data_IF_705732594379
#
_entry.id   IF_705732594379
#
_cell.length_a   1.000
_cell.length_b   1.000
_cell.length_c   1.000
_cell.angle_alpha   90.00
_cell.angle_beta   90.00
_cell.angle_gamma   90.00
#
_symmetry.space_group_name_H-M   'P 1'
#
loop_
_entity.id
_entity.type
_entity.pdbx_description
1 polymer ?
#
# COMPACT_ATOMS: atom_id res chain seq x y z
N UNK A 1 33.39 17.76 -2.11
CA UNK A 1 32.70 16.23 -2.43
C UNK A 1 32.42 15.99 -3.85
N UNK A 2 33.04 14.49 -4.19
CA UNK A 2 32.77 14.17 -5.54
C UNK A 2 31.13 13.33 -5.27
N UNK A 3 30.42 14.32 -6.47
CA UNK A 3 28.95 13.37 -6.38
C UNK A 3 28.86 12.25 -6.82
N UNK A 4 28.71 11.21 -6.70
CA UNK A 4 28.84 9.67 -6.80
C UNK A 4 27.59 9.31 -7.51
N UNK A 5 27.47 8.90 -8.66
CA UNK A 5 26.12 8.54 -9.30
C UNK A 5 26.12 6.92 -9.14
N UNK A 6 24.96 6.73 -8.42
CA UNK A 6 24.40 5.04 -8.28
C UNK A 6 23.63 4.83 -8.68
N UNK A 7 23.50 3.80 -9.89
CA UNK A 7 22.31 3.32 -10.23
C UNK A 7 22.02 1.74 -10.11
N UNK A 8 20.83 2.05 -9.75
CA UNK A 8 19.92 0.19 -9.62
C UNK A 8 18.97 0.32 -10.65
N UNK A 9 18.79 -0.88 -10.84
CA UNK A 9 17.46 -1.45 -11.99
C UNK A 9 16.21 -2.06 -10.73
N UNK A 10 15.67 -1.16 -10.78
CA UNK A 10 14.37 -1.73 -10.32
C UNK A 10 13.14 -2.48 -10.79
N UNK A 11 12.99 -4.11 -10.93
CA UNK A 11 12.17 -4.57 -11.52
C UNK A 11 10.83 -3.78 -11.75
N UNK A 12 10.16 -4.56 -13.03
CA UNK A 12 8.78 -3.69 -13.46
C UNK A 12 7.62 -4.10 -12.12
N UNK A 13 8.34 -4.30 -11.18
CA UNK A 13 7.06 -5.05 -9.83
C UNK A 13 7.59 -4.69 -8.64
N UNK A 14 8.20 -3.89 -8.88
CA UNK A 14 8.36 -3.16 -6.73
C UNK A 14 10.16 -3.71 -6.96
N UNK A 15 10.82 -3.28 -6.40
CA UNK A 15 11.87 -3.51 -5.27
C UNK A 15 12.64 -2.63 -4.79
N UNK A 16 13.09 -3.36 -3.53
CA UNK A 16 13.87 -2.25 -2.49
C UNK A 16 15.62 -2.19 -2.85
N UNK A 17 16.30 -1.32 -3.01
CA UNK A 17 17.47 -1.43 -3.28
C UNK A 17 18.25 -0.41 -1.64
N UNK A 18 19.36 -1.35 -1.08
CA UNK A 18 20.02 -0.69 -0.21
C UNK A 18 21.09 1.01 -0.40
N UNK A 19 20.77 1.68 -0.22
CA UNK A 19 21.45 2.86 -0.46
C UNK A 19 21.91 3.17 0.59
N UNK A 20 22.83 3.57 1.08
CA UNK A 20 23.39 4.38 2.23
C UNK A 20 22.99 5.90 2.15
N UNK A 21 22.05 6.36 2.01
CA UNK A 21 21.27 7.68 1.34
C UNK A 21 21.35 8.84 2.66
N UNK A 22 21.35 9.55 2.86
CA UNK A 22 21.15 11.01 3.57
C UNK A 22 20.44 12.44 3.35
N UNK A 23 20.13 12.81 4.56
CA UNK A 23 19.68 14.47 4.17
C UNK A 23 20.57 14.98 3.09
N UNK A 24 19.61 15.34 2.26
CA UNK A 24 20.17 16.13 1.50
C UNK A 24 20.67 15.45 -0.62
N UNK A 25 20.95 14.06 -0.27
CA UNK A 25 20.78 13.34 -1.52
C UNK A 25 19.77 13.93 -2.67
N UNK A 26 19.96 14.27 -3.78
CA UNK A 26 18.30 13.98 -4.41
C UNK A 26 18.50 12.72 -5.23
N UNK A 27 17.48 12.20 -4.90
CA UNK A 27 17.16 10.71 -5.99
C UNK A 27 16.00 11.19 -7.29
N UNK A 28 16.67 10.78 -8.39
CA UNK A 28 15.70 10.81 -9.54
C UNK A 28 15.77 9.02 -10.33
N UNK A 29 14.31 8.95 -10.76
CA UNK A 29 14.01 7.66 -11.34
C UNK A 29 13.25 8.24 -12.77
N UNK A 30 13.97 7.44 -13.53
CA UNK A 30 13.25 7.63 -15.04
C UNK A 30 11.93 6.52 -15.17
N UNK A 31 10.82 6.91 -15.90
CA UNK A 31 9.92 5.68 -15.73
C UNK A 31 9.53 6.10 -16.85
N UNK A 32 9.30 5.46 -18.09
CA UNK A 32 8.51 5.86 -19.04
C UNK A 32 8.68 7.04 -20.07
N UNK A 33 10.59 7.42 -19.91
CA UNK A 33 10.53 8.76 -20.28
C UNK A 33 10.56 9.53 -19.61
N UNK A 34 9.88 9.87 -18.47
CA UNK A 34 9.57 11.07 -16.99
C UNK A 34 11.01 10.38 -16.22
N UNK A 35 11.31 11.93 -16.06
CA UNK A 35 12.40 12.07 -14.74
C UNK A 35 11.17 12.27 -13.40
N UNK A 36 11.43 11.77 -12.54
CA UNK A 36 10.68 11.69 -11.09
C UNK A 36 11.33 11.65 -10.16
N UNK A 37 11.62 12.46 -9.35
CA UNK A 37 12.51 13.10 -8.11
C UNK A 37 12.09 12.65 -6.72
N UNK A 38 12.39 12.05 -5.66
CA UNK A 38 12.27 11.54 -4.44
C UNK A 38 13.25 12.36 -3.76
N UNK A 39 12.06 13.14 -3.01
CA UNK A 39 12.99 13.88 -1.79
C UNK A 39 13.25 12.96 -0.73
N UNK A 40 14.35 12.24 -0.52
CA UNK A 40 14.74 11.89 1.08
C UNK A 40 14.02 12.63 2.35
N UNK A 41 13.40 12.09 2.96
CA UNK A 41 12.80 12.59 4.12
C UNK A 41 13.89 12.30 4.96
N UNK A 42 13.32 12.93 5.95
CA UNK A 42 14.47 13.03 7.48
C UNK A 42 14.33 11.63 7.97
N UNK A 43 15.88 10.46 7.93
CA UNK A 43 15.80 8.94 8.49
C UNK A 43 14.85 9.03 9.99
N UNK A 44 14.09 7.76 9.82
CA UNK A 44 13.09 7.77 10.55
C UNK A 44 13.71 7.24 12.04
N UNK A 45 12.91 6.96 13.25
CA UNK A 45 13.68 6.57 14.35
C UNK A 45 15.04 5.83 14.27
N UNK A 46 15.10 4.89 13.14
CA UNK A 46 15.90 4.10 12.41
C UNK A 46 17.33 4.47 11.82
N UNK A 47 16.89 5.52 11.44
CA UNK A 47 18.02 5.84 10.00
C UNK A 47 17.92 4.84 8.74
N UNK A 48 16.44 4.66 8.76
CA UNK A 48 16.25 3.97 8.02
C UNK A 48 15.71 5.12 6.23
N UNK A 49 16.08 4.82 4.77
CA UNK A 49 15.01 5.88 4.37
C UNK A 49 14.19 4.95 3.07
N UNK A 50 13.43 4.69 2.85
CA UNK A 50 12.72 3.85 1.98
C UNK A 50 12.46 5.13 0.58
N UNK A 51 12.53 4.58 -0.64
CA UNK A 51 12.06 5.44 -1.73
C UNK A 51 11.27 4.39 -2.57
N UNK A 52 10.19 4.25 -2.29
CA UNK A 52 9.17 3.99 -3.11
C UNK A 52 9.15 4.25 -4.66
N UNK A 53 9.63 3.45 -5.70
CA UNK A 53 9.02 4.53 -7.36
C UNK A 53 7.52 3.85 -6.97
N UNK A 54 7.27 4.95 -7.86
CA UNK A 54 5.82 5.04 -8.22
C UNK A 54 5.84 5.33 -9.97
N UNK A 55 4.74 4.80 -10.33
CA UNK A 55 4.19 5.45 -11.52
C UNK A 55 4.13 7.43 -11.84
N UNK A 56 3.64 7.56 -12.84
CA UNK A 56 3.23 8.80 -13.10
C UNK A 56 2.27 9.18 -11.50
N UNK A 57 2.22 10.79 -11.08
CA UNK A 57 1.30 11.02 -10.49
C UNK A 57 -0.19 10.86 -10.76
N UNK A 58 -1.22 10.32 -10.73
CA UNK A 58 -2.72 10.03 -11.27
C UNK A 58 -2.51 8.88 -11.86
N UNK A 59 -1.59 8.11 -12.05
CA UNK A 59 -1.62 6.72 -12.75
C UNK A 59 -1.56 5.37 -11.84
N UNK A 60 -2.24 5.10 -10.76
CA UNK A 60 -1.85 4.05 -10.00
C UNK A 60 -1.99 2.84 -10.50
N UNK A 61 -1.80 2.03 -9.69
CA UNK A 61 -1.60 0.60 -10.19
C UNK A 61 -3.12 -0.25 -9.92
N UNK A 62 -3.88 -0.68 -10.94
CA UNK A 62 -5.14 -1.36 -10.89
C UNK A 62 -5.25 -2.57 -10.40
N UNK A 63 -5.76 -2.97 -9.35
CA UNK A 63 -5.62 -4.35 -8.54
C UNK A 63 -7.30 -4.65 -8.89
N UNK A 64 -7.83 -5.65 -10.06
CA UNK A 64 -8.79 -5.78 -10.46
C UNK A 64 -9.72 -7.05 -8.77
N UNK A 65 -10.77 -6.76 -7.62
CA UNK A 65 -10.76 -7.68 -7.42
C UNK A 65 -11.94 -8.50 -7.52
N UNK A 66 -12.28 -9.58 -7.98
CA UNK A 66 -13.79 -10.05 -7.92
C UNK A 66 -14.03 -11.11 -6.81
N UNK A 67 -15.38 -10.68 -7.07
CA UNK A 67 -16.39 -10.94 -5.81
C UNK A 67 -17.56 -11.76 -5.79
N UNK A 68 -17.67 -12.41 -5.07
CA UNK A 68 -18.72 -14.14 -5.60
C UNK A 68 -20.37 -13.34 -4.21
N UNK A 69 -21.46 -12.62 -5.56
CA UNK A 69 -22.24 -12.72 -4.53
C UNK A 69 -23.31 -13.50 -4.15
N UNK A 70 -23.84 -14.20 -3.18
CA UNK A 70 -24.59 -15.12 -2.48
C UNK A 70 -25.79 -15.54 -2.87
N UNK A 71 -26.12 -14.86 -3.99
CA UNK A 71 -27.60 -15.04 -4.81
C UNK A 71 -27.40 -15.44 -6.25
N UNK A 72 -26.42 -16.18 -7.15
CA UNK A 72 -26.13 -16.51 -8.20
C UNK A 72 -24.87 -17.09 -8.65
N UNK A 73 -25.20 -17.30 -9.79
CA UNK A 73 -24.02 -17.68 -10.58
C UNK A 73 -22.85 -16.68 -10.81
N UNK A 74 -23.70 -15.64 -10.58
CA UNK A 74 -22.59 -14.39 -11.26
C UNK A 74 -20.74 -13.68 -10.57
N UNK A 75 -20.41 -13.43 -10.70
CA UNK A 75 -19.10 -13.16 -10.07
C UNK A 75 -18.88 -11.60 -10.61
N UNK A 76 -19.24 -10.61 -9.63
CA UNK A 76 -19.33 -9.15 -9.61
C UNK A 76 -17.19 -8.69 -9.77
N UNK A 77 -16.93 -7.24 -9.31
CA UNK A 77 -15.75 -6.76 -9.47
C UNK A 77 -15.75 -5.48 -8.78
N UNK A 78 -14.79 -4.68 -8.40
CA UNK A 78 -14.59 -3.87 -8.07
C UNK A 78 -12.82 -3.08 -8.46
N UNK A 79 -12.41 -2.52 -8.99
CA UNK A 79 -10.95 -2.25 -8.64
C UNK A 79 -10.53 -1.26 -7.61
N UNK A 80 -9.24 -1.98 -7.10
CA UNK A 80 -8.99 -0.90 -6.23
C UNK A 80 -7.27 -0.05 -7.27
N UNK A 81 -7.51 0.89 -6.98
CA UNK A 81 -6.38 1.93 -7.48
C UNK A 81 -5.39 2.42 -6.37
N UNK A 82 -4.02 1.27 -6.43
CA UNK A 82 -3.12 1.68 -5.60
C UNK A 82 -2.35 2.90 -5.82
N UNK A 83 -1.93 3.37 -5.09
CA UNK A 83 -1.56 4.97 -4.88
C UNK A 83 0.02 5.02 -4.48
N UNK A 84 1.05 4.50 -4.77
CA UNK A 84 2.14 4.59 -4.25
C UNK A 84 2.98 5.77 -3.96
N UNK A 85 2.68 6.87 -4.26
CA UNK A 85 3.10 8.24 -3.52
C UNK A 85 2.08 8.78 -2.40
N UNK A 86 1.11 7.79 -2.17
CA UNK A 86 0.15 8.05 -0.84
C UNK A 86 1.31 7.12 0.08
N UNK A 87 1.30 6.31 -0.30
CA UNK A 87 1.68 5.45 1.04
C UNK A 87 2.31 4.32 0.29
N UNK A 88 3.54 4.64 0.33
CA UNK A 88 4.97 3.80 -0.28
C UNK A 88 4.86 2.26 0.38
N UNK A 89 5.23 2.12 1.32
CA UNK A 89 5.24 0.85 2.37
C UNK A 89 3.88 0.19 2.40
N UNK A 90 2.69 0.98 2.26
CA UNK A 90 1.40 0.39 2.20
C UNK A 90 1.18 -0.15 0.78
N UNK A 91 1.58 0.48 -0.45
CA UNK A 91 1.33 0.15 -1.63
C UNK A 91 2.11 -0.99 -2.10
N UNK A 92 3.27 -1.08 -1.39
CA UNK A 92 4.11 -2.24 -2.03
C UNK A 92 3.67 -3.58 -1.46
N UNK A 93 3.17 -3.48 0.21
CA UNK A 93 2.63 -4.25 1.19
C UNK A 93 1.26 -5.10 0.07
N UNK A 94 0.52 -4.29 -0.18
CA UNK A 94 -1.18 -4.52 -0.97
C UNK A 94 -0.50 -5.43 -2.00
N UNK A 95 0.02 -4.91 -2.67
CA UNK A 95 0.78 -5.88 -3.70
C UNK A 95 1.45 -6.90 -3.98
N UNK A 96 2.35 -7.33 -2.82
CA UNK A 96 2.87 -8.38 -2.14
C UNK A 96 1.56 -9.02 -1.60
N UNK A 97 0.90 -9.04 -1.35
CA UNK A 97 -0.16 -9.86 -0.51
C UNK A 97 -1.30 -10.44 -1.55
N UNK A 98 -1.69 -9.72 -2.64
CA UNK A 98 -1.90 -9.73 -3.91
C UNK A 98 -1.38 -10.75 -4.31
N UNK A 99 -0.21 -10.67 -4.79
CA UNK A 99 1.03 -11.33 -5.82
C UNK A 99 0.97 -13.03 -5.05
N UNK A 100 0.83 -12.85 -3.45
CA UNK A 100 0.71 -13.94 -2.35
C UNK A 100 -0.24 -14.72 -2.46
N UNK A 101 -1.30 -13.87 -3.05
CA UNK A 101 -2.62 -14.89 -2.99
C UNK A 101 -3.43 -14.50 -2.00
N UNK A 102 -2.79 -14.40 -0.92
CA UNK A 102 -3.11 -14.01 0.80
C UNK A 102 -4.84 -13.25 0.79
N UNK A 103 -5.08 -12.42 -0.47
CA UNK A 103 -6.74 -11.99 -0.49
C UNK A 103 -7.67 -12.86 -1.45
N UNK A 104 -7.22 -14.38 -1.70
CA UNK A 104 -7.72 -14.91 -2.23
C UNK A 104 -8.98 -15.71 -1.68
N UNK A 105 -10.39 -15.50 -2.16
CA UNK A 105 -11.16 -16.34 -0.85
C UNK A 105 -11.34 -15.16 0.52
N UNK A 106 -11.05 -14.02 0.44
CA UNK A 106 -11.37 -13.93 1.76
C UNK A 106 -12.47 -13.04 1.92
N UNK A 107 -13.24 -12.85 2.69
CA UNK A 107 -14.48 -12.35 3.19
C UNK A 107 -14.35 -10.86 3.73
N UNK A 108 -16.27 -9.77 3.19
CA UNK A 108 -15.90 -8.93 4.05
C UNK A 108 -16.02 -9.49 5.23
N UNK A 109 -15.11 -9.29 6.64
CA UNK A 109 -15.52 -10.04 7.74
C UNK A 109 -16.15 -8.36 9.02
N UNK A 110 -16.16 -7.66 8.59
CA UNK A 110 -16.90 -6.41 8.64
C UNK A 110 -17.27 -5.39 8.30
N UNK A 111 -18.62 -5.04 7.99
CA UNK A 111 -19.66 -3.82 7.62
C UNK A 111 -20.21 -3.24 8.65
N UNK A 112 -19.73 -1.68 8.11
CA UNK A 112 -20.55 -0.40 9.61
C UNK A 112 -21.22 0.25 8.66
N UNK A 113 -22.54 0.70 8.12
CA UNK A 113 -22.71 1.37 7.39
C UNK A 113 -22.17 2.83 8.02
N UNK A 114 -21.77 3.72 7.17
CA UNK A 114 -21.66 4.74 7.25
C UNK A 114 -20.33 5.03 7.90
N UNK A 115 -19.43 4.06 7.75
CA UNK A 115 -18.11 3.60 8.49
C UNK A 115 -17.01 3.42 7.42
N UNK A 116 -17.29 2.41 7.21
CA UNK A 116 -16.01 1.41 6.93
C UNK A 116 -16.89 -0.51 6.84
N UNK A 117 -16.16 -0.74 5.44
CA UNK A 117 -16.03 -2.03 5.40
C UNK A 117 -14.74 -3.05 5.16
N UNK A 118 -14.59 -3.93 5.99
CA UNK A 118 -13.35 -4.50 6.64
C UNK A 118 -13.42 -5.87 5.48
N UNK A 119 -11.75 -6.67 5.49
CA UNK A 119 -11.22 -7.50 4.35
C UNK A 119 -10.14 -7.60 4.67
N UNK A 120 -9.34 -8.67 4.81
CA UNK A 120 -8.06 -9.35 4.29
C UNK A 120 -7.83 -9.74 5.17
N UNK A 121 -8.35 -10.68 6.39
CA UNK A 121 -8.45 -12.16 7.06
C UNK A 121 -7.98 -12.88 5.95
N UNK A 122 -6.64 -14.00 5.64
CA UNK A 122 -7.01 -14.55 4.70
C UNK A 122 -7.76 -16.07 5.40
N UNK A 123 -8.08 -16.95 4.43
CA UNK A 123 -9.43 -18.34 4.42
C UNK A 123 -8.46 -19.25 4.50
N UNK A 124 -6.77 -19.07 4.72
CA UNK A 124 -5.96 -20.30 4.97
C UNK A 124 -5.76 -19.64 6.50
N UNK A 125 -5.25 -20.88 7.13
CA UNK A 125 -4.98 -20.79 8.68
C UNK A 125 -3.22 -20.14 9.21
N UNK A 126 -2.94 -21.12 8.19
CA UNK A 126 -1.34 -20.99 8.23
C UNK A 126 -1.02 -19.96 7.77
N UNK A 127 -1.43 -19.54 6.52
CA UNK A 127 -1.27 -18.13 5.99
C UNK A 127 -1.75 -17.05 7.12
N UNK A 128 -3.05 -16.90 7.78
CA UNK A 128 -3.05 -16.21 8.64
C UNK A 128 -2.52 -15.79 9.92
N UNK A 129 -1.71 -17.29 10.46
CA UNK A 129 -1.23 -16.95 11.31
C UNK A 129 0.38 -16.29 10.82
N UNK A 130 1.02 -16.48 9.97
CA UNK A 130 2.16 -16.21 9.31
C UNK A 130 2.32 -14.59 9.12
N UNK A 131 1.23 -14.03 8.17
CA UNK A 131 1.13 -13.15 7.86
C UNK A 131 0.55 -11.63 8.76
N UNK A 132 0.34 -12.34 10.18
CA UNK A 132 -0.03 -11.51 11.49
C UNK A 132 1.16 -11.62 12.00
N UNK A 133 2.28 -12.15 12.19
CA UNK A 133 3.62 -11.71 12.16
C UNK A 133 4.56 -10.65 11.87
N UNK A 134 3.97 -10.48 10.51
CA UNK A 134 4.69 -9.50 9.46
C UNK A 134 4.06 -8.35 9.58
N UNK A 135 4.24 -7.89 10.61
CA UNK A 135 3.58 -6.00 10.29
C UNK A 135 4.77 -4.80 9.34
N UNK A 136 4.27 -3.88 8.87
CA UNK A 136 5.06 -2.82 8.33
C UNK A 136 4.88 -1.81 9.25
N UNK A 137 5.62 -1.15 9.07
CA UNK A 137 6.08 0.42 9.48
C UNK A 137 5.10 1.06 8.73
N UNK A 138 4.37 2.45 8.90
CA UNK A 138 3.76 3.44 9.26
C UNK A 138 4.38 4.10 7.65
N UNK A 139 4.17 4.74 6.83
CA UNK A 139 4.43 5.45 5.95
C UNK A 139 4.20 6.87 6.66
N UNK A 140 5.15 7.82 6.14
CA UNK A 140 4.62 9.40 6.31
C UNK A 140 3.51 9.89 6.32
N UNK A 141 2.72 10.56 6.81
CA UNK A 141 1.55 11.24 7.20
C UNK A 141 1.90 12.38 5.90
N UNK A 142 0.88 12.08 4.86
CA UNK A 142 0.42 12.36 3.44
C UNK A 142 -0.68 13.73 3.86
N UNK A 143 -1.02 13.10 5.00
CA UNK A 143 -2.39 14.05 5.10
C UNK A 143 -3.64 14.31 4.44
N UNK A 144 -3.56 12.72 4.11
CA UNK A 144 -4.84 12.62 3.01
C UNK A 144 -6.56 12.00 3.93
N UNK A 145 -7.28 12.24 3.39
CA UNK A 145 -8.87 12.31 4.34
C UNK A 145 -9.25 10.98 3.65
N UNK A 146 -10.20 10.40 5.02
CA UNK A 146 -10.60 9.26 4.74
C UNK A 146 -12.08 9.90 3.87
N UNK A 147 -12.04 9.78 2.74
CA UNK A 147 -13.28 10.31 1.68
C UNK A 147 -13.83 8.66 1.11
N UNK A 148 -14.63 8.67 1.33
CA UNK A 148 -15.74 7.55 0.17
C UNK A 148 -15.00 6.69 -0.90
N UNK A 149 -14.54 5.38 -0.75
CA UNK A 149 -14.26 4.60 -2.20
C UNK A 149 -12.57 4.36 -1.53
N UNK A 150 -11.92 5.45 -0.50
CA UNK A 150 -10.67 5.24 0.25
C UNK A 150 -10.43 3.41 0.28
N UNK A 151 -9.13 3.69 0.17
CA UNK A 151 -8.56 2.26 1.17
C UNK A 151 -7.52 2.28 2.11
N UNK A 152 -8.01 1.72 3.14
CA UNK A 152 -6.17 2.34 3.88
C UNK A 152 -6.21 0.89 4.93
N UNK A 153 -5.12 0.50 5.48
CA UNK A 153 -4.78 -0.52 5.96
C UNK A 153 -5.48 -0.12 7.70
N UNK A 154 -5.69 -1.82 8.29
CA UNK A 154 -6.12 -1.40 9.76
C UNK A 154 -4.99 -1.32 10.27
N UNK A 155 -5.37 -0.97 11.81
CA UNK A 155 -3.93 -1.43 12.52
C UNK A 155 -4.73 -0.69 14.13
N UNK A 156 -3.62 -1.22 14.75
CA UNK A 156 -3.65 -1.12 16.49
C UNK A 156 -2.58 0.09 16.80
N UNK A 157 -2.31 0.64 16.13
CA UNK A 157 -1.49 1.78 16.52
C UNK A 157 -0.28 1.97 15.67
N UNK A 158 0.60 2.56 16.10
CA UNK A 158 1.94 2.54 15.34
C UNK A 158 2.46 1.41 14.82
N UNK A 159 2.86 1.51 13.33
CA UNK A 159 3.30 0.29 12.49
C UNK A 159 2.53 -1.19 13.12
N UNK A 160 1.82 -1.34 12.84
CA UNK A 160 1.17 -2.09 13.13
C UNK A 160 0.11 -3.27 12.00
N UNK A 161 0.31 -2.29 10.91
CA UNK A 161 -0.72 -2.57 9.66
C UNK A 161 0.22 -3.90 9.16
N UNK A 162 -0.91 -5.10 9.03
CA UNK A 162 -0.25 -6.61 8.63
C UNK A 162 -0.94 -6.45 6.98
N UNK A 163 -1.95 -7.36 7.34
CA UNK A 163 -2.63 -8.05 5.99
C UNK A 163 -4.53 -7.33 5.06
N UNK A 164 -5.01 -6.51 6.92
CA UNK A 164 -6.46 -6.16 6.67
C UNK A 164 -6.46 -4.88 6.38
N UNK A 165 -7.23 -4.60 4.98
CA UNK A 165 -7.86 -3.46 4.47
C UNK A 165 -9.25 -2.92 5.33
N UNK A 166 -9.76 -1.46 5.18
CA UNK A 166 -10.94 -1.04 4.92
C UNK A 166 -11.16 0.07 4.05
N UNK A 167 -12.44 -0.22 3.29
CA UNK A 167 -12.92 0.49 2.61
C UNK A 167 -14.17 1.77 3.20
N UNK A 168 -13.44 2.56 3.11
CA UNK A 168 -14.18 3.94 3.64
C UNK A 168 -15.69 3.56 2.86
N UNK A 169 -16.45 3.82 3.91
CA UNK A 169 -18.17 4.00 3.26
C UNK A 169 -18.60 5.75 3.17
N UNK A 170 -20.09 5.26 2.16
CA UNK A 170 -20.61 6.53 1.94
C UNK A 170 -21.35 7.29 3.16
N UNK A 171 -20.83 8.22 3.52
CA UNK A 171 -21.63 9.03 4.73
C UNK A 171 -20.83 8.93 5.90
N UNK A 172 -19.32 8.85 5.92
CA UNK A 172 -18.53 8.58 6.70
C UNK A 172 -18.42 10.13 7.49
N UNK A 173 -18.34 10.63 8.64
CA UNK A 173 -18.17 12.15 9.21
C UNK A 173 -16.95 11.96 9.27
N UNK A 174 -16.29 13.63 8.47
CA UNK A 174 -15.01 14.17 8.33
C UNK A 174 -14.45 14.25 9.45
N UNK A 175 -14.74 14.17 10.60
CA UNK A 175 -14.15 14.44 12.28
C UNK A 175 -13.10 13.11 12.79
N UNK A 176 -13.21 11.86 12.11
CA UNK A 176 -12.88 10.71 12.31
C UNK A 176 -11.64 10.50 11.83
#
# INVERSE_FOLDING_TARGET
MYKQRIEATIPPRGGAHHSQTFVGHEFYYEYDGDANYVLADRPNANDEQLIAIGGKEGEGIRVRCEISVSSGNGVDFFDILVQPYWSPRGAIRFLELVRFGVYNGVAFNRVVPNFLTQFGIPKDYEMRKDAREISIWDDFNQRLPFEPGYVSFAGSGFDSRTTELFIVMPGVSKAQ
#
